data_IF_292035485615
#
_entry.id   IF_292035485615
#
_cell.length_a   1.000
_cell.length_b   1.000
_cell.length_c   1.000
_cell.angle_alpha   90.00
_cell.angle_beta   90.00
_cell.angle_gamma   90.00
#
_symmetry.space_group_name_H-M   'P 1'
#
loop_
_entity.id
_entity.type
_entity.pdbx_description
1 polymer ?
#
# COMPACT_ATOMS: atom_id res chain seq x y z
N UNK A 1 -19.84 -2.75 -20.22
CA UNK A 1 -19.32 -2.35 -19.11
C UNK A 1 -17.79 -1.62 -19.35
N UNK A 2 -17.06 -1.39 -19.88
CA UNK A 2 -15.38 -1.23 -19.43
C UNK A 2 -15.36 -0.10 -19.10
N UNK A 3 -15.99 1.00 -19.67
CA UNK A 3 -16.25 2.78 -19.46
C UNK A 3 -16.09 2.41 -17.35
N UNK A 4 -17.11 1.43 -16.62
CA UNK A 4 -17.51 1.48 -15.38
C UNK A 4 -15.83 1.59 -14.71
N UNK A 5 -15.13 0.53 -14.48
CA UNK A 5 -13.64 0.34 -13.97
C UNK A 5 -13.11 1.90 -14.20
N UNK A 6 -12.99 2.20 -15.42
CA UNK A 6 -12.22 3.14 -15.96
C UNK A 6 -12.63 4.88 -15.39
N UNK A 7 -14.10 5.28 -15.35
CA UNK A 7 -14.61 6.18 -14.61
C UNK A 7 -14.07 5.92 -13.05
N UNK A 8 -13.96 4.66 -12.03
CA UNK A 8 -13.90 4.60 -11.05
C UNK A 8 -12.47 4.91 -10.57
N UNK A 9 -10.88 4.49 -11.44
CA UNK A 9 -10.03 4.59 -11.26
C UNK A 9 -9.65 6.28 -11.13
N UNK A 10 -10.78 6.90 -12.31
CA UNK A 10 -10.13 8.05 -12.29
C UNK A 10 -11.43 8.96 -11.28
N UNK A 11 -12.45 8.97 -11.05
CA UNK A 11 -12.83 9.49 -9.97
C UNK A 11 -12.08 9.36 -8.49
N UNK A 12 -11.81 8.25 -8.03
CA UNK A 12 -10.65 7.95 -7.01
C UNK A 12 -9.36 8.50 -6.91
N UNK A 13 -8.54 8.54 -7.98
CA UNK A 13 -7.52 9.60 -8.66
C UNK A 13 -7.90 11.14 -8.01
N UNK A 14 -8.47 11.37 -8.70
CA UNK A 14 -9.25 13.11 -8.66
C UNK A 14 -9.36 13.30 -6.97
N UNK A 15 -10.36 12.37 -6.42
CA UNK A 15 -10.90 12.56 -5.48
C UNK A 15 -9.21 12.57 -4.01
N UNK A 16 -8.43 11.50 -4.49
CA UNK A 16 -6.77 11.92 -3.69
C UNK A 16 -6.60 12.80 -4.01
N UNK A 17 -6.19 13.19 -5.06
CA UNK A 17 -5.21 15.06 -5.39
C UNK A 17 -5.78 15.79 -4.89
N UNK A 18 -7.19 15.98 -4.84
CA UNK A 18 -7.88 17.06 -3.96
C UNK A 18 -7.77 16.89 -2.49
N UNK A 19 -7.74 15.77 -1.91
CA UNK A 19 -7.58 15.67 -0.50
C UNK A 19 -5.92 16.15 -0.42
N UNK A 20 -5.39 15.52 -0.70
CA UNK A 20 -3.79 15.76 -0.72
C UNK A 20 -4.16 16.90 -0.86
N UNK A 21 -4.21 17.79 -1.86
CA UNK A 21 -3.77 19.36 -1.97
C UNK A 21 -4.67 20.56 -0.88
N UNK A 22 -5.64 19.49 -0.14
CA UNK A 22 -6.17 20.37 0.88
C UNK A 22 -5.42 20.38 1.89
N UNK A 23 -5.12 18.98 2.18
CA UNK A 23 -4.07 19.13 3.29
C UNK A 23 -2.62 19.84 3.16
N UNK A 24 -2.20 19.76 2.18
CA UNK A 24 -0.95 20.53 1.87
C UNK A 24 -1.54 22.21 1.93
N UNK A 25 -2.62 22.58 1.53
CA UNK A 25 -3.32 23.97 1.03
C UNK A 25 -2.27 25.12 2.21
N UNK A 26 -2.48 24.70 3.41
CA UNK A 26 -1.85 25.97 4.24
C UNK A 26 -0.05 26.00 4.14
N UNK A 27 0.26 24.91 3.89
CA UNK A 27 2.01 24.75 3.91
C UNK A 27 2.34 25.38 2.38
N UNK A 28 1.48 25.40 1.42
CA UNK A 28 1.78 26.69 0.01
C UNK A 28 1.67 27.75 0.31
N UNK A 29 0.65 28.24 1.04
CA UNK A 29 0.33 29.60 1.42
C UNK A 29 1.26 30.14 2.01
N UNK A 30 1.92 29.36 3.03
CA UNK A 30 2.88 29.83 3.97
C UNK A 30 4.33 29.83 3.19
N UNK A 31 4.78 29.13 2.29
CA UNK A 31 5.70 28.41 1.39
C UNK A 31 5.95 29.35 -0.05
N UNK A 32 4.70 30.32 -0.12
CA UNK A 32 4.62 31.37 -0.94
C UNK A 32 4.64 30.81 -2.39
N UNK A 33 4.20 29.31 -2.39
CA UNK A 33 4.05 28.78 -3.89
C UNK A 33 2.77 29.50 -4.87
N UNK A 34 1.77 29.75 -4.60
CA UNK A 34 1.13 31.14 -5.00
C UNK A 34 1.29 31.63 -6.41
N UNK A 35 3.04 32.29 -5.68
CA UNK A 35 3.51 33.04 -6.62
C UNK A 35 4.26 32.16 -7.45
N UNK A 36 4.67 31.27 -7.74
CA UNK A 36 5.57 30.78 -8.61
C UNK A 36 4.40 29.29 -9.74
N UNK A 37 3.07 29.44 -9.09
CA UNK A 37 2.13 29.05 -10.29
C UNK A 37 1.27 30.57 -10.60
N UNK A 38 1.62 31.32 -9.78
CA UNK A 38 1.48 32.71 -10.59
C UNK A 38 2.06 33.12 -12.04
N UNK A 39 3.14 33.04 -11.84
CA UNK A 39 4.34 33.32 -13.37
C UNK A 39 3.97 31.88 -14.11
N UNK A 40 3.62 30.65 -13.74
CA UNK A 40 3.16 29.91 -14.83
C UNK A 40 2.09 29.83 -15.16
N UNK A 41 1.50 30.32 -14.51
CA UNK A 41 -0.38 30.49 -15.20
C UNK A 41 -0.36 31.38 -16.19
N UNK A 42 1.03 32.57 -16.46
CA UNK A 42 0.83 32.74 -17.64
C UNK A 42 1.02 32.18 -18.89
N UNK A 43 1.69 30.55 -18.88
CA UNK A 43 2.23 30.11 -20.03
C UNK A 43 0.99 28.88 -20.20
N UNK A 44 0.02 28.41 -19.13
CA UNK A 44 -0.98 27.52 -19.29
C UNK A 44 -1.93 27.56 -18.85
N UNK A 45 -3.30 27.33 -19.38
CA UNK A 45 -4.48 26.97 -18.78
C UNK A 45 -4.45 26.87 -17.37
N UNK A 46 -5.51 27.35 -17.02
CA UNK A 46 -5.46 27.33 -15.34
C UNK A 46 -5.42 25.83 -14.88
N UNK A 47 -6.59 25.23 -15.70
CA UNK A 47 -6.74 24.07 -15.70
C UNK A 47 -5.70 22.96 -15.35
N UNK A 48 -4.62 23.14 -16.49
CA UNK A 48 -3.61 22.43 -16.68
C UNK A 48 -2.61 22.41 -15.15
N UNK A 49 -2.40 24.04 -14.60
CA UNK A 49 -1.49 23.82 -13.78
C UNK A 49 -1.82 23.72 -12.64
N UNK A 50 -3.03 23.65 -11.96
CA UNK A 50 -3.33 22.90 -10.78
C UNK A 50 -3.72 21.40 -10.57
N UNK A 51 -3.94 20.86 -11.89
CA UNK A 51 -3.36 19.21 -11.65
C UNK A 51 -1.94 19.18 -12.07
N UNK A 52 -1.17 19.50 -12.12
CA UNK A 52 0.49 19.57 -12.48
C UNK A 52 0.89 20.04 -11.05
N UNK A 53 0.54 20.76 -10.35
CA UNK A 53 1.05 21.25 -8.37
C UNK A 53 0.93 20.08 -7.94
N UNK A 54 -0.67 19.41 -7.67
CA UNK A 54 -1.01 18.45 -7.15
C UNK A 54 -0.68 17.56 -7.11
N UNK A 55 -0.84 16.94 -8.33
CA UNK A 55 -0.25 15.22 -9.02
C UNK A 55 1.15 14.98 -8.29
N UNK A 56 2.13 16.32 -8.21
CA UNK A 56 3.62 16.10 -7.99
C UNK A 56 3.69 15.84 -6.52
N UNK A 57 2.49 16.37 -5.45
CA UNK A 57 3.11 16.53 -4.72
C UNK A 57 2.12 15.49 -3.67
N UNK A 58 1.16 14.86 -4.53
CA UNK A 58 0.91 13.49 -4.13
C UNK A 58 1.69 12.17 -4.39
N UNK A 59 2.51 12.51 -5.40
CA UNK A 59 3.38 11.38 -5.88
C UNK A 59 4.51 11.41 -4.76
N UNK A 60 4.95 12.82 -4.57
CA UNK A 60 6.10 12.81 -3.42
C UNK A 60 5.46 12.60 -1.87
N UNK A 61 4.69 12.72 -1.79
CA UNK A 61 3.93 12.44 -0.52
C UNK A 61 3.70 11.03 -0.96
N UNK A 62 3.04 10.49 -1.42
CA UNK A 62 2.94 8.91 -1.24
C UNK A 62 4.55 8.11 -1.58
N UNK A 63 5.52 8.86 -1.89
CA UNK A 63 7.35 8.46 -1.98
C UNK A 63 7.29 8.62 -0.32
N UNK A 64 7.05 9.72 0.05
CA UNK A 64 7.68 10.19 2.03
C UNK A 64 7.17 9.13 2.66
N UNK A 65 5.54 9.31 2.46
CA UNK A 65 5.06 8.00 3.66
C UNK A 65 5.64 6.22 3.44
N UNK A 66 5.40 6.02 2.20
CA UNK A 66 6.73 4.96 1.40
C UNK A 66 7.63 5.02 2.38
N UNK A 67 8.59 5.43 2.60
CA UNK A 67 9.97 5.73 3.07
C UNK A 67 10.01 5.81 4.49
N UNK A 68 9.03 6.12 4.87
CA UNK A 68 8.64 6.59 6.43
C UNK A 68 8.13 5.02 7.03
N UNK A 69 7.33 4.42 6.38
CA UNK A 69 6.83 3.20 6.35
C UNK A 69 7.72 1.95 6.43
N UNK A 70 9.27 1.91 5.38
CA UNK A 70 9.57 1.21 5.56
C UNK A 70 10.98 1.15 6.54
N UNK A 71 10.86 2.31 7.25
CA UNK A 71 11.88 2.29 8.49
C UNK A 71 11.21 1.81 9.59
N UNK A 72 12.73 1.64 10.43
CA UNK A 72 12.16 1.01 12.11
C UNK A 72 10.78 1.93 13.02
N UNK A 73 10.94 3.49 12.08
CA UNK A 73 10.07 4.11 13.13
C UNK A 73 8.44 3.83 12.35
N UNK A 74 8.11 3.52 10.98
CA UNK A 74 6.91 3.24 10.14
C UNK A 74 6.61 1.41 10.75
N UNK A 75 7.46 0.46 11.07
CA UNK A 75 7.39 -0.72 11.66
C UNK A 75 6.65 -0.99 13.39
N UNK A 76 7.79 -0.21 13.97
CA UNK A 76 6.75 0.34 15.47
C UNK A 76 5.41 1.17 15.26
N UNK A 77 5.35 1.75 14.66
CA UNK A 77 3.84 2.56 14.66
C UNK A 77 2.73 1.68 13.84
N UNK A 78 3.19 0.51 12.80
CA UNK A 78 2.09 -0.06 12.88
C UNK A 78 1.91 -1.33 13.59
N UNK A 79 3.05 -1.79 14.48
CA UNK A 79 3.20 -2.72 15.61
C UNK A 79 2.37 -2.02 16.94
N UNK A 80 2.15 -0.62 16.83
CA UNK A 80 1.42 -0.31 17.89
C UNK A 80 0.14 -0.06 17.59
N UNK A 81 -0.59 0.04 16.33
CA UNK A 81 -1.55 0.42 15.46
C UNK A 81 -2.52 -1.26 15.82
N UNK A 82 -2.00 -2.22 15.18
CA UNK A 82 -2.19 -3.61 15.93
C UNK A 82 -2.56 -3.83 17.29
N UNK A 83 -1.34 -3.21 17.80
CA UNK A 83 -1.62 -3.87 19.38
C UNK A 83 -3.48 -3.14 20.28
N UNK A 84 -3.17 -1.76 19.48
CA UNK A 84 -4.61 -0.92 19.89
C UNK A 84 -5.38 -2.04 19.36
N UNK A 85 -6.13 -2.29 18.06
CA UNK A 85 -6.92 -2.90 16.75
C UNK A 85 -7.45 -4.40 18.29
N UNK A 86 -6.22 -4.95 18.84
CA UNK A 86 -6.13 -6.00 19.37
C UNK A 86 -6.86 -6.03 20.66
N UNK A 87 -6.73 -4.39 20.92
CA UNK A 87 -7.56 -4.65 22.27
C UNK A 87 -9.14 -4.00 22.44
N UNK A 88 -9.35 -3.90 20.95
CA UNK A 88 -10.58 -3.88 20.73
C UNK A 88 -11.76 -5.18 20.62
N UNK A 89 -12.85 -5.89 21.55
CA UNK A 89 -13.43 -6.59 21.33
C UNK A 89 -13.91 -6.93 19.95
N UNK A 90 -14.66 -6.43 19.17
CA UNK A 90 -15.51 -6.69 18.29
C UNK A 90 -14.12 -6.39 16.91
N UNK A 91 -13.89 -5.40 16.52
CA UNK A 91 -12.79 -4.92 15.46
C UNK A 91 -11.49 -5.99 15.55
N UNK A 92 -10.91 -6.51 16.65
CA UNK A 92 -10.16 -7.42 16.37
C UNK A 92 -10.57 -8.88 15.29
N UNK A 93 -11.46 -9.26 15.34
CA UNK A 93 -12.05 -10.71 14.75
C UNK A 93 -12.07 -10.24 13.54
N UNK A 94 -12.86 -8.96 13.00
CA UNK A 94 -12.92 -8.22 11.03
C UNK A 94 -10.96 -8.44 10.83
N UNK A 95 -10.08 -7.50 11.92
CA UNK A 95 -9.02 -7.18 11.44
C UNK A 95 -8.18 -8.38 11.34
N UNK A 96 -8.36 -9.30 12.38
CA UNK A 96 -7.59 -11.28 12.46
C UNK A 96 -7.98 -11.44 10.76
N UNK A 97 -9.02 -11.91 10.27
CA UNK A 97 -9.64 -12.20 9.13
C UNK A 97 -8.90 -11.29 7.92
N UNK A 98 -9.17 -10.08 7.71
CA UNK A 98 -8.66 -9.00 7.42
C UNK A 98 -6.76 -9.57 6.70
N UNK A 99 -5.99 -9.92 7.99
CA UNK A 99 -5.19 -9.91 7.36
C UNK A 99 -4.25 -11.47 7.30
N UNK A 100 -5.65 -12.04 7.33
CA UNK A 100 -5.29 -13.77 6.96
C UNK A 100 -5.35 -13.99 5.54
N UNK A 101 -6.34 -13.13 5.04
CA UNK A 101 -6.77 -12.63 3.71
C UNK A 101 -5.25 -12.50 2.62
N UNK A 102 -5.35 -11.19 3.32
CA UNK A 102 -3.75 -10.02 3.11
C UNK A 102 -2.34 -11.48 3.09
N UNK A 103 -1.93 -12.36 4.05
CA UNK A 103 -1.47 -12.92 4.04
C UNK A 103 -1.00 -14.43 3.17
N UNK A 104 -2.47 -14.50 3.02
CA UNK A 104 -2.50 -15.93 2.17
C UNK A 104 -2.24 -15.51 0.66
N UNK A 105 -2.01 -14.84 0.01
CA UNK A 105 -2.24 -13.52 -0.99
C UNK A 105 -0.47 -13.46 -1.09
N UNK A 106 0.09 -13.09 0.09
CA UNK A 106 1.44 -12.90 -0.20
C UNK A 106 2.44 -14.12 -0.70
N UNK A 107 3.29 -14.22 -1.90
CA UNK A 107 3.89 -14.94 -2.21
C UNK A 107 4.91 -15.53 -1.34
N UNK A 108 5.70 -15.23 -0.52
CA UNK A 108 6.63 -15.41 0.59
C UNK A 108 5.84 -17.02 1.30
N UNK A 109 4.58 -17.33 1.27
CA UNK A 109 4.20 -18.44 2.36
C UNK A 109 4.28 -19.67 1.76
N UNK A 110 3.67 -19.98 0.37
CA UNK A 110 3.34 -20.84 -0.74
C UNK A 110 4.94 -21.54 -0.95
N UNK A 111 6.35 -20.69 -0.46
CA UNK A 111 7.36 -21.08 -1.24
C UNK A 111 8.08 -22.01 -0.97
N UNK A 112 8.03 -22.04 0.65
CA UNK A 112 8.83 -22.79 1.32
C UNK A 112 8.47 -24.39 2.28
N UNK A 113 7.17 -24.39 2.05
CA UNK A 113 6.45 -25.63 2.49
C UNK A 113 7.07 -26.78 0.93
N UNK A 114 7.20 -26.73 0.44
CA UNK A 114 7.53 -27.68 -0.93
C UNK A 114 8.78 -27.67 -1.62
N UNK A 115 10.22 -27.09 -0.73
CA UNK A 115 11.04 -27.36 -1.30
C UNK A 115 11.86 -28.40 -1.06
N UNK A 116 11.95 -29.55 -0.12
CA UNK A 116 12.45 -30.82 0.13
C UNK A 116 11.79 -32.14 0.03
N UNK A 117 12.33 -32.87 -1.12
CA UNK A 117 11.43 -34.20 -0.91
C UNK A 117 12.54 -35.28 -0.74
N UNK A 118 12.30 -35.40 0.41
CA UNK A 118 13.32 -36.85 0.75
C UNK A 118 12.37 -38.12 -0.24
N UNK A 119 13.30 -39.09 -0.04
CA UNK A 119 12.43 -40.56 -0.72
C UNK A 119 13.33 -41.64 0.96
N UNK A 120 12.39 -42.20 1.09
CA UNK A 120 12.65 -42.91 2.53
C UNK A 120 12.07 -44.41 2.13
N UNK A 121 13.20 -45.12 2.74
CA UNK A 121 13.08 -46.81 2.32
C UNK A 121 11.75 -47.35 3.06
N UNK A 122 10.85 -48.00 2.39
CA UNK A 122 9.61 -48.37 3.25
C UNK A 122 9.71 -49.80 3.56
N UNK A 123 8.80 -50.33 4.55
CA UNK A 123 9.55 -51.54 5.15
C UNK A 123 9.21 -53.03 4.16
N UNK A 124 8.83 -52.72 3.16
CA UNK A 124 9.18 -53.70 2.55
C UNK A 124 9.81 -53.42 1.07
N UNK A 125 10.38 -54.67 1.02
CA UNK A 125 11.72 -54.83 0.11
C UNK A 125 11.43 -54.47 -0.94
N UNK A 126 12.23 -53.64 -1.90
CA UNK A 126 11.38 -53.04 -2.82
C UNK A 126 11.27 -52.06 -3.08
N UNK A 127 10.58 -51.27 -2.13
CA UNK A 127 9.09 -50.20 -2.26
C UNK A 127 10.15 -48.95 -1.46
N UNK A 128 9.87 -47.78 -1.73
CA UNK A 128 10.40 -46.79 -1.90
C UNK A 128 8.72 -45.35 -1.29
N UNK A 129 9.24 -44.48 -0.31
CA UNK A 129 8.24 -43.67 0.07
C UNK A 129 8.87 -42.66 -0.08
N UNK A 130 7.58 -40.99 -1.03
CA UNK A 130 8.23 -40.06 -0.72
C UNK A 130 7.68 -39.19 0.88
N UNK A 131 8.65 -38.30 1.11
CA UNK A 131 8.52 -37.81 2.27
C UNK A 131 8.50 -36.52 2.21
N UNK A 132 8.19 -35.71 2.75
CA UNK A 132 7.90 -34.36 2.33
C UNK A 132 8.45 -33.75 3.84
N UNK A 133 9.51 -33.15 3.96
CA UNK A 133 10.15 -32.28 4.86
C UNK A 133 9.70 -30.64 5.07
N UNK A 134 8.75 -30.53 6.27
CA UNK A 134 7.87 -29.62 6.60
C UNK A 134 8.48 -28.78 7.85
#
# INVERSE_FOLDING_TARGET
VILFPIAITFYITWWFIHFVDGFFSPIYAQLGIDIFGAHLMQLCPPFISWIGLGFVTSITFIFLVGVFMSSWLGASVLGLGEWFIKRMPFVRHIYNASKQISSAISPDQNTQAFKEVAIIRHPRIGEYAFAFIT
#
